data_IF_701391320041
#
_entry.id   IF_701391320041
#
_cell.length_a   1.000
_cell.length_b   1.000
_cell.length_c   1.000
_cell.angle_alpha   90.00
_cell.angle_beta   90.00
_cell.angle_gamma   90.00
#
_symmetry.space_group_name_H-M   'P 1'
#
loop_
_entity.id
_entity.type
_entity.pdbx_description
1 polymer ?
#
# COMPACT_ATOMS: atom_id res chain seq x y z
N UNK A 1 -27.07 10.66 -27.58
CA UNK A 1 -26.04 9.59 -27.29
C UNK A 1 -25.55 9.49 -25.92
N UNK A 2 -26.50 8.96 -25.53
CA UNK A 2 -26.82 7.71 -24.81
C UNK A 2 -25.14 7.25 -25.10
N UNK A 3 -24.61 7.36 -24.39
CA UNK A 3 -23.05 6.38 -23.70
C UNK A 3 -23.50 6.24 -22.18
N UNK A 4 -24.21 5.02 -21.36
CA UNK A 4 -23.90 4.31 -20.66
C UNK A 4 -22.84 5.43 -19.72
N UNK A 5 -23.38 5.58 -18.66
CA UNK A 5 -22.20 5.98 -17.24
C UNK A 5 -22.01 4.61 -16.88
N UNK A 6 -21.58 4.12 -17.18
CA UNK A 6 -21.55 2.60 -16.69
C UNK A 6 -20.37 2.04 -16.93
N UNK A 7 -19.13 2.79 -17.41
CA UNK A 7 -18.26 2.09 -17.44
C UNK A 7 -17.09 2.58 -15.97
N UNK A 8 -17.41 1.55 -15.46
CA UNK A 8 -17.12 1.47 -13.80
C UNK A 8 -16.91 2.38 -13.02
N UNK A 9 -17.66 3.33 -12.50
CA UNK A 9 -16.88 4.06 -11.28
C UNK A 9 -16.30 3.38 -10.59
N UNK A 10 -15.18 3.01 -10.15
CA UNK A 10 -14.34 2.33 -9.69
C UNK A 10 -15.53 2.56 -8.32
N UNK A 11 -15.75 1.36 -7.54
CA UNK A 11 -16.79 2.00 -6.26
C UNK A 11 -15.97 1.82 -5.29
N UNK A 12 -14.40 1.45 -5.58
CA UNK A 12 -13.45 0.45 -4.44
C UNK A 12 -12.07 1.15 -4.46
N UNK A 13 -11.86 2.54 -4.71
CA UNK A 13 -10.72 3.43 -5.29
C UNK A 13 -9.95 3.05 -3.66
N UNK A 14 -10.51 3.34 -2.74
CA UNK A 14 -9.99 3.21 -0.83
C UNK A 14 -9.31 1.65 -0.89
N UNK A 15 -10.20 0.84 -1.42
CA UNK A 15 -9.51 -0.75 -1.20
C UNK A 15 -8.52 -1.19 -2.12
N UNK A 16 -8.93 -0.72 -3.00
CA UNK A 16 -7.18 -0.86 -3.99
C UNK A 16 -6.44 -0.52 -3.37
N UNK A 17 -5.86 0.95 -2.94
CA UNK A 17 -5.49 2.02 -2.55
C UNK A 17 -4.63 1.01 -1.33
N UNK A 18 -5.53 0.63 -0.27
CA UNK A 18 -5.17 -0.33 0.72
C UNK A 18 -4.99 -2.16 0.72
N UNK A 19 -5.25 -2.37 -0.68
CA UNK A 19 -4.81 -3.74 -0.73
C UNK A 19 -3.77 -3.78 -1.47
N UNK A 20 -3.06 -2.90 -2.31
CA UNK A 20 -1.72 -2.33 -2.72
C UNK A 20 -0.80 -1.49 -1.39
N UNK A 21 -1.26 -1.11 -0.78
CA UNK A 21 -0.99 -0.50 0.11
C UNK A 21 -0.20 -1.82 1.44
N UNK A 22 -1.50 -2.49 1.67
CA UNK A 22 -0.97 -3.99 2.32
C UNK A 22 -0.14 -4.72 1.92
N UNK A 23 -0.15 -5.37 0.55
CA UNK A 23 0.59 -5.74 -0.21
C UNK A 23 2.15 -5.87 -0.20
N UNK A 24 2.23 -4.03 -0.53
CA UNK A 24 3.72 -3.59 -0.49
C UNK A 24 4.69 -3.61 1.03
N UNK A 25 3.42 -3.14 1.94
CA UNK A 25 4.11 -3.17 3.60
C UNK A 25 4.24 -4.83 3.87
N UNK A 26 3.62 -5.54 3.25
CA UNK A 26 3.61 -7.03 3.86
C UNK A 26 4.73 -7.61 3.16
N UNK A 27 5.34 -7.27 1.81
CA UNK A 27 6.67 -7.63 1.55
C UNK A 27 7.64 -7.05 2.01
N UNK A 28 7.37 -5.46 2.58
CA UNK A 28 9.21 -4.89 2.74
C UNK A 28 9.40 -5.97 4.41
N UNK A 29 7.73 -6.00 5.23
CA UNK A 29 8.25 -6.98 6.23
C UNK A 29 8.42 -8.06 5.89
N UNK A 30 8.66 -8.93 5.45
CA UNK A 30 8.66 -10.34 4.83
C UNK A 30 10.49 -10.24 4.59
N UNK A 31 10.64 -9.49 3.69
CA UNK A 31 12.06 -9.01 2.93
C UNK A 31 12.85 -8.84 4.18
N UNK A 32 12.34 -7.72 4.62
CA UNK A 32 13.17 -7.45 6.20
C UNK A 32 13.27 -8.17 6.89
N UNK A 33 12.51 -9.04 7.67
CA UNK A 33 12.73 -10.18 8.35
C UNK A 33 13.51 -11.56 7.74
N UNK A 34 13.41 -11.60 6.50
CA UNK A 34 14.64 -13.31 6.13
C UNK A 34 16.30 -12.28 6.13
N UNK A 35 15.89 -10.37 5.72
CA UNK A 35 17.40 -9.51 5.94
C UNK A 35 17.59 -9.11 7.06
N UNK A 36 17.74 -9.76 8.10
CA UNK A 36 18.09 -9.17 9.47
C UNK A 36 19.59 -9.50 9.84
N UNK A 37 20.65 -8.71 9.34
CA UNK A 37 22.24 -9.40 9.84
C UNK A 37 22.40 -8.46 11.08
N UNK A 38 21.76 -7.54 11.09
CA UNK A 38 22.52 -6.89 12.55
C UNK A 38 21.25 -6.76 13.25
N UNK A 39 20.54 -7.91 13.30
CA UNK A 39 19.48 -7.86 14.86
C UNK A 39 18.40 -6.82 15.20
N UNK A 40 17.82 -6.00 14.41
CA UNK A 40 17.35 -4.55 13.82
C UNK A 40 16.06 -5.04 14.30
N UNK A 41 15.52 -5.98 14.08
CA UNK A 41 13.92 -6.64 13.83
C UNK A 41 13.97 -7.82 14.70
N UNK A 42 14.58 -9.37 14.72
CA UNK A 42 14.96 -9.94 15.75
C UNK A 42 16.27 -10.19 16.16
N UNK A 43 15.91 -11.12 17.63
CA UNK A 43 17.40 -10.89 18.22
C UNK A 43 17.20 -12.10 19.30
N UNK A 44 17.92 -13.08 19.81
CA UNK A 44 17.98 -13.67 20.81
C UNK A 44 16.50 -14.43 21.16
N UNK A 45 15.11 -14.38 20.39
CA UNK A 45 14.12 -14.77 20.61
C UNK A 45 13.08 -13.84 20.86
N UNK A 46 13.96 -12.34 21.06
CA UNK A 46 12.87 -10.95 20.84
C UNK A 46 13.12 -10.84 19.74
N UNK A 47 11.63 -9.87 19.59
CA UNK A 47 11.48 -9.20 18.40
C UNK A 47 10.87 -7.70 18.40
N UNK A 48 11.43 -6.73 17.71
CA UNK A 48 11.37 -5.53 18.00
C UNK A 48 10.18 -4.65 17.17
N UNK A 49 9.27 -4.86 17.48
CA UNK A 49 7.56 -4.85 16.79
C UNK A 49 7.38 -3.70 16.35
N UNK A 50 7.97 -2.50 16.92
CA UNK A 50 7.10 -1.35 17.07
C UNK A 50 8.36 -1.29 15.89
N UNK A 51 9.61 -1.76 15.35
CA UNK A 51 10.23 -0.93 14.36
C UNK A 51 10.20 -1.64 13.09
N UNK A 52 9.85 -3.04 13.16
CA UNK A 52 9.16 -4.21 12.43
C UNK A 52 8.05 -3.69 11.74
N UNK A 53 6.37 -3.21 12.44
CA UNK A 53 5.71 -2.14 12.11
C UNK A 53 6.12 -1.64 11.27
N UNK A 54 6.52 -0.74 12.08
CA UNK A 54 7.23 1.12 11.01
C UNK A 54 7.56 0.81 10.06
N UNK A 55 8.33 0.16 9.71
CA UNK A 55 9.09 -0.65 8.50
C UNK A 55 8.02 -0.90 6.84
N UNK A 56 7.00 -1.68 7.70
CA UNK A 56 6.01 -2.12 6.92
C UNK A 56 5.05 -0.95 6.64
N UNK A 57 4.51 -0.40 7.51
CA UNK A 57 3.69 1.20 7.82
C UNK A 57 4.98 2.39 6.14
N UNK A 58 5.92 2.71 6.77
CA UNK A 58 6.34 3.09 5.62
C UNK A 58 6.48 2.61 4.44
N UNK A 59 6.40 1.87 3.66
CA UNK A 59 6.14 0.69 2.69
C UNK A 59 4.60 1.00 2.08
N UNK A 60 3.90 0.83 2.89
CA UNK A 60 2.53 1.22 3.21
C UNK A 60 1.96 2.79 2.64
N UNK A 61 2.41 3.32 3.21
CA UNK A 61 2.17 4.68 2.90
C UNK A 61 2.28 5.55 1.58
N UNK A 62 3.28 5.08 1.10
CA UNK A 62 3.68 6.04 -0.50
C UNK A 62 2.36 5.24 -1.25
N UNK A 63 2.76 4.29 -1.03
CA UNK A 63 1.70 3.17 -2.25
C UNK A 63 0.17 3.45 -2.03
N UNK A 64 0.00 3.35 -1.26
CA UNK A 64 -1.50 3.81 -0.66
C UNK A 64 -1.74 5.57 -1.57
N UNK A 65 -0.91 6.29 -0.98
CA UNK A 65 -1.01 7.60 -1.58
C UNK A 65 -1.14 7.80 -3.19
N UNK A 66 0.04 6.88 -3.65
CA UNK A 66 0.09 7.15 -5.11
C UNK A 66 -0.90 6.79 -5.36
N UNK A 67 -1.34 5.16 -5.15
CA UNK A 67 -3.12 4.61 -5.82
C UNK A 67 -3.84 5.38 -5.48
N UNK A 68 -4.18 6.03 -4.50
CA UNK A 68 -5.50 6.88 -4.46
C UNK A 68 -5.04 8.27 -5.52
N UNK A 69 -4.02 8.51 -5.09
CA UNK A 69 -3.97 9.69 -6.46
C UNK A 69 -3.69 9.80 -7.88
N UNK A 70 -3.24 8.51 -7.89
CA UNK A 70 -3.46 8.14 -9.56
C UNK A 70 -5.47 8.05 -10.01
N UNK A 71 -5.64 6.99 -8.83
CA UNK A 71 -7.37 7.06 -9.49
C UNK A 71 -8.08 8.28 -9.18
N UNK A 72 -7.85 9.22 -8.79
CA UNK A 72 -8.17 10.69 -8.33
C UNK A 72 -7.96 11.09 -9.56
N UNK A 73 -6.87 11.40 -10.31
CA UNK A 73 -6.34 12.34 -11.40
C UNK A 73 -7.21 11.54 -12.85
N UNK A 74 -7.07 10.18 -12.64
CA UNK A 74 -7.90 9.51 -13.81
C UNK A 74 -9.57 9.96 -13.83
N UNK A 75 -10.03 10.25 -12.76
CA UNK A 75 -11.68 10.32 -12.44
C UNK A 75 -11.42 11.74 -12.82
N UNK A 76 -10.43 12.71 -11.95
CA UNK A 76 -10.66 14.39 -12.68
C UNK A 76 -10.34 14.56 -14.56
N UNK A 77 -9.40 13.80 -14.91
CA UNK A 77 -9.30 13.75 -16.24
C UNK A 77 -10.58 13.76 -17.15
N UNK A 78 -10.98 12.38 -16.69
CA UNK A 78 -12.67 11.95 -17.79
C UNK A 78 -13.51 13.18 -16.79
N UNK A 79 -13.55 13.60 -16.84
CA UNK A 79 -15.37 14.67 -16.15
C UNK A 79 -14.91 15.80 -16.48
N UNK A 80 -13.39 15.98 -16.96
CA UNK A 80 -13.19 17.81 -18.06
C UNK A 80 -13.32 17.14 -19.53
#
# INVERSE_FOLDING_TARGET
MSIKSHIAANKYPLTLSVLFGLAAGALVMYLAWQHNPQCEIHCDGGVYWSFWFMLGLSAFTPVFLVVICLVWVIKYVKNT
#
